data_IF_030048530650
#
_entry.id   IF_030048530650
#
_cell.length_a   1.000
_cell.length_b   1.000
_cell.length_c   1.000
_cell.angle_alpha   90.00
_cell.angle_beta   90.00
_cell.angle_gamma   90.00
#
_symmetry.space_group_name_H-M   'P 1'
#
loop_
_entity.id
_entity.type
_entity.pdbx_description
1 polymer ?
#
# COMPACT_ATOMS: atom_id res chain seq x y z
N UNK A 1 -12.25 -7.96 -2.01
CA UNK A 1 -11.89 -8.95 -1.25
C UNK A 1 -13.07 -9.39 -0.43
N UNK A 2 -12.82 -10.85 0.11
CA UNK A 2 -13.70 -11.16 0.53
C UNK A 2 -13.52 -11.21 2.28
N UNK A 3 -13.67 -11.70 3.67
CA UNK A 3 -13.45 -11.38 5.18
C UNK A 3 -12.37 -12.67 5.34
N UNK A 4 -11.03 -12.92 5.13
CA UNK A 4 -10.22 -13.90 5.39
C UNK A 4 -9.94 -14.77 6.71
N UNK A 5 -10.79 -13.93 7.96
CA UNK A 5 -10.88 -14.52 8.65
C UNK A 5 -11.81 -15.47 9.45
N UNK A 6 -11.54 -16.54 8.99
CA UNK A 6 -12.23 -17.71 9.61
C UNK A 6 -11.78 -19.17 10.10
N UNK A 7 -12.15 -19.72 11.22
CA UNK A 7 -11.75 -20.98 11.77
C UNK A 7 -11.95 -22.22 10.54
N UNK A 8 -12.66 -21.86 9.95
CA UNK A 8 -12.47 -23.50 8.78
C UNK A 8 -12.22 -22.54 7.14
N UNK A 9 -11.84 -23.42 6.32
CA UNK A 9 -11.75 -22.87 5.01
C UNK A 9 -13.32 -23.11 4.33
N UNK A 10 -13.77 -23.47 4.87
CA UNK A 10 -15.05 -23.51 3.89
C UNK A 10 -16.10 -22.33 3.67
N UNK A 11 -16.06 -21.17 4.94
CA UNK A 11 -16.71 -20.20 4.78
C UNK A 11 -15.28 -19.46 3.47
N UNK A 12 -14.33 -19.41 3.68
CA UNK A 12 -13.64 -18.77 2.52
C UNK A 12 -13.65 -19.39 1.46
N UNK A 13 -13.64 -20.36 1.16
CA UNK A 13 -14.01 -20.83 -0.29
C UNK A 13 -15.26 -20.41 -0.60
N UNK A 14 -16.19 -20.67 -0.02
CA UNK A 14 -17.92 -19.69 -0.19
C UNK A 14 -18.00 -18.73 -0.69
N UNK A 15 -17.24 -18.07 -0.36
CA UNK A 15 -16.56 -16.43 -0.54
C UNK A 15 -16.16 -16.56 -2.10
N UNK A 16 -14.54 -16.71 -2.41
CA UNK A 16 -14.60 -17.07 -3.27
C UNK A 16 -15.11 -17.74 -5.14
N UNK A 17 -15.72 -18.34 -4.22
CA UNK A 17 -16.85 -19.30 -5.16
C UNK A 17 -17.81 -18.16 -5.34
N UNK A 18 -18.06 -17.18 -4.43
CA UNK A 18 -19.32 -16.23 -5.12
C UNK A 18 -18.67 -15.19 -5.53
N UNK A 19 -17.42 -14.85 -5.94
CA UNK A 19 -16.80 -14.06 -7.07
C UNK A 19 -15.50 -13.04 -5.97
N UNK A 20 -15.33 -13.27 -4.75
CA UNK A 20 -14.21 -12.78 -4.40
C UNK A 20 -12.99 -12.64 -4.89
N UNK A 21 -12.59 -11.81 -5.24
CA UNK A 21 -10.50 -12.33 -5.93
C UNK A 21 -9.80 -12.10 -5.17
N UNK A 22 -9.93 -12.86 -4.17
CA UNK A 22 -9.09 -12.38 -2.74
C UNK A 22 -9.42 -12.03 -1.81
N UNK A 23 -8.48 -12.79 -0.63
CA UNK A 23 -9.43 -12.75 1.12
C UNK A 23 -8.67 -11.61 1.87
N UNK A 24 -9.04 -11.19 2.63
CA UNK A 24 -8.59 -9.82 3.64
C UNK A 24 -8.31 -10.34 4.99
N UNK A 25 -7.72 -10.43 5.43
CA UNK A 25 -7.40 -10.66 7.28
C UNK A 25 -7.07 -8.69 7.64
N UNK A 26 -8.02 -9.32 8.73
CA UNK A 26 -7.60 -7.74 9.73
C UNK A 26 -7.64 -8.28 11.13
N UNK A 27 -6.85 -7.55 11.74
CA UNK A 27 -6.93 -8.14 13.47
C UNK A 27 -8.14 -7.81 14.42
N UNK A 28 -9.03 -6.99 13.64
CA UNK A 28 -10.35 -7.07 14.67
C UNK A 28 -11.49 -8.06 14.28
N UNK A 29 -11.07 -9.01 13.66
CA UNK A 29 -11.78 -10.12 13.65
C UNK A 29 -10.65 -11.15 13.95
N UNK A 30 -9.38 -11.04 14.48
CA UNK A 30 -8.33 -12.02 14.85
C UNK A 30 -7.77 -12.78 13.43
N UNK A 31 -6.24 -11.91 13.81
CA UNK A 31 -5.33 -12.12 12.99
C UNK A 31 -4.59 -13.60 13.35
N UNK A 32 -5.12 -14.45 14.25
CA UNK A 32 -4.37 -15.56 14.57
C UNK A 32 -3.47 -15.94 13.56
N UNK A 33 -2.14 -17.27 13.37
CA UNK A 33 -1.43 -17.69 13.32
C UNK A 33 -2.46 -18.88 12.72
N UNK A 34 -3.71 -19.37 13.17
CA UNK A 34 -4.40 -20.19 12.44
C UNK A 34 -5.00 -19.95 11.39
N UNK A 35 -5.97 -18.19 11.61
CA UNK A 35 -6.44 -17.72 10.75
C UNK A 35 -5.76 -17.81 9.64
N UNK A 36 -4.61 -17.03 9.66
CA UNK A 36 -3.51 -16.77 8.37
C UNK A 36 -3.38 -18.01 7.80
N UNK A 37 -2.93 -19.10 8.56
CA UNK A 37 -2.57 -20.15 7.58
C UNK A 37 -3.81 -20.88 6.87
N UNK A 38 -5.03 -20.85 7.55
CA UNK A 38 -6.32 -21.27 6.70
C UNK A 38 -6.66 -20.51 5.59
N UNK A 39 -6.53 -18.76 5.67
CA UNK A 39 -6.67 -17.92 4.79
C UNK A 39 -5.78 -18.55 3.35
N UNK A 40 -4.76 -18.49 3.55
CA UNK A 40 -3.60 -18.57 2.64
C UNK A 40 -4.06 -20.06 1.86
N UNK A 41 -4.09 -21.10 2.63
CA UNK A 41 -4.43 -22.50 2.08
C UNK A 41 -5.59 -22.49 1.36
N UNK A 42 -6.79 -21.45 1.44
CA UNK A 42 -7.61 -21.57 0.66
C UNK A 42 -7.15 -20.79 -0.85
N UNK A 43 -6.59 -19.83 -0.52
CA UNK A 43 -5.84 -18.69 -1.58
C UNK A 43 -4.63 -19.46 -2.19
N UNK A 44 -4.30 -20.57 -2.15
CA UNK A 44 -3.35 -21.35 -2.73
C UNK A 44 -4.32 -22.41 -3.90
N UNK A 45 -5.15 -22.91 -2.99
CA UNK A 45 -6.43 -23.88 -4.16
C UNK A 45 -6.81 -23.05 -4.83
N UNK A 46 -7.36 -21.68 -4.81
CA UNK A 46 -7.98 -21.01 -5.74
C UNK A 46 -7.00 -19.87 -6.67
N UNK A 47 -5.67 -19.83 -6.01
CA UNK A 47 -4.57 -18.71 -6.89
C UNK A 47 -5.33 -17.16 -6.74
N UNK A 48 -5.79 -17.19 -5.52
CA UNK A 48 -6.45 -15.38 -4.95
C UNK A 48 -5.28 -14.88 -4.35
N UNK A 49 -5.45 -13.62 -4.42
CA UNK A 49 -4.14 -12.79 -3.07
C UNK A 49 -4.67 -12.60 -1.86
N UNK A 50 -4.17 -12.94 -1.07
CA UNK A 50 -4.20 -12.89 0.83
C UNK A 50 -3.57 -10.92 0.78
N UNK A 51 -4.65 -10.44 1.46
CA UNK A 51 -3.92 -9.20 2.20
C UNK A 51 -4.54 -8.87 3.56
N UNK A 52 -3.43 -8.30 4.87
CA UNK A 52 -3.36 -8.52 5.83
C UNK A 52 -3.13 -7.27 6.15
N UNK A 53 -4.07 -7.05 7.22
CA UNK A 53 -3.66 -6.05 8.62
C UNK A 53 -3.24 -6.75 9.40
N UNK A 54 -2.16 -6.61 10.21
CA UNK A 54 -1.58 -7.42 11.12
C UNK A 54 -1.91 -7.48 12.44
N UNK A 55 -1.67 -8.38 13.25
CA UNK A 55 -2.24 -7.95 14.65
C UNK A 55 -1.63 -6.92 15.66
N UNK A 56 -1.80 -5.80 15.65
CA UNK A 56 -1.62 -4.24 16.26
C UNK A 56 -1.29 -4.48 17.83
N UNK A 57 -2.09 -5.47 18.52
CA UNK A 57 -1.39 -5.50 19.94
C UNK A 57 -0.77 -6.86 20.16
N UNK A 58 0.05 -7.20 19.19
CA UNK A 58 0.23 -8.79 19.81
C UNK A 58 0.04 -9.65 20.42
N UNK A 59 -1.54 -9.79 20.75
CA UNK A 59 -2.50 -10.55 21.10
C UNK A 59 -2.68 -11.87 20.64
N UNK A 60 -1.92 -12.80 19.69
CA UNK A 60 -1.92 -13.58 19.02
C UNK A 60 -0.29 -13.99 18.73
N UNK A 61 0.50 -12.96 19.58
CA UNK A 61 1.83 -13.98 19.54
C UNK A 61 2.57 -12.37 18.57
N UNK A 62 4.12 -12.13 18.76
CA UNK A 62 4.35 -11.06 17.79
C UNK A 62 4.77 -11.31 16.53
N UNK A 63 5.68 -10.21 15.80
CA UNK A 63 5.65 -10.05 14.25
C UNK A 63 6.36 -11.31 13.97
N UNK A 64 7.23 -12.50 14.10
CA UNK A 64 8.08 -13.24 14.11
C UNK A 64 6.66 -14.48 14.27
N UNK A 65 5.73 -14.61 14.63
CA UNK A 65 4.87 -15.32 14.98
C UNK A 65 4.21 -15.40 13.36
N UNK A 66 3.66 -14.28 13.20
CA UNK A 66 2.76 -13.81 12.22
C UNK A 66 3.33 -14.14 10.65
N UNK A 67 5.05 -14.04 10.65
CA UNK A 67 5.64 -14.00 9.49
C UNK A 67 5.86 -16.03 9.09
N UNK A 68 5.70 -16.30 10.44
CA UNK A 68 5.61 -18.06 10.52
C UNK A 68 4.92 -18.13 10.15
N UNK A 69 3.65 -18.04 10.76
CA UNK A 69 2.13 -18.37 10.17
C UNK A 69 2.35 -18.01 8.50
N UNK A 70 3.34 -17.29 7.22
CA UNK A 70 2.60 -16.94 5.91
C UNK A 70 3.59 -18.41 5.37
N UNK A 71 4.43 -19.19 6.38
CA UNK A 71 4.71 -20.73 5.43
C UNK A 71 5.76 -20.28 3.97
N UNK A 72 6.17 -19.04 3.74
CA UNK A 72 6.86 -18.54 2.67
C UNK A 72 5.56 -18.26 1.23
N UNK A 73 4.43 -18.58 1.73
CA UNK A 73 3.46 -18.40 0.64
C UNK A 73 3.16 -16.64 0.31
N UNK A 74 2.65 -16.36 -0.54
CA UNK A 74 2.96 -14.83 -0.80
C UNK A 74 1.45 -13.78 -0.55
N UNK A 75 2.22 -13.20 -0.01
CA UNK A 75 1.67 -12.69 0.76
C UNK A 75 1.01 -10.87 0.93
N UNK A 76 -0.07 -10.32 0.50
CA UNK A 76 0.05 -8.46 0.52
C UNK A 76 0.15 -7.94 2.21
N UNK A 77 0.96 -7.16 2.79
CA UNK A 77 1.15 -6.62 4.26
C UNK A 77 0.44 -5.10 3.45
N UNK A 78 -0.47 -4.79 4.45
CA UNK A 78 -0.94 -3.25 4.36
C UNK A 78 0.28 -2.64 5.25
N UNK A 79 0.12 -0.88 5.22
CA UNK A 79 0.76 -0.18 6.15
C UNK A 79 2.41 -0.75 7.43
N UNK A 80 3.29 -1.54 6.10
CA UNK A 80 4.13 -2.34 6.57
C UNK A 80 5.57 -1.42 7.51
N UNK A 81 5.13 0.06 7.34
CA UNK A 81 5.68 1.13 8.39
C UNK A 81 5.58 1.06 9.61
N UNK A 82 4.09 0.09 9.48
CA UNK A 82 3.88 0.03 11.11
C UNK A 82 2.71 1.52 11.74
N UNK A 83 2.42 2.24 11.00
CA UNK A 83 1.90 3.69 11.22
C UNK A 83 0.46 3.23 11.10
N UNK A 84 0.04 2.49 10.62
CA UNK A 84 -1.24 2.06 9.88
C UNK A 84 -2.11 1.55 11.04
N UNK A 85 -0.86 0.72 11.92
CA UNK A 85 -1.55 -0.56 12.61
C UNK A 85 -0.51 -1.70 12.68
N UNK A 86 -0.92 -3.00 13.33
CA UNK A 86 -0.41 -4.20 13.00
C UNK A 86 1.58 -4.12 13.22
N UNK A 87 1.41 -5.27 14.15
CA UNK A 87 2.91 -5.12 15.21
C UNK A 87 4.00 -3.70 15.40
N UNK A 88 3.27 -2.80 15.11
CA UNK A 88 3.80 -1.87 14.91
C UNK A 88 4.69 -1.33 16.46
N UNK A 89 5.95 -1.02 16.28
CA UNK A 89 6.68 -0.74 14.59
C UNK A 89 7.30 -1.74 14.20
N UNK A 90 7.77 -3.39 14.55
CA UNK A 90 8.09 -4.09 14.10
C UNK A 90 7.52 -4.81 12.85
N UNK A 91 6.81 -4.40 12.52
CA UNK A 91 6.09 -5.22 11.03
C UNK A 91 6.93 -4.47 9.65
N UNK A 92 7.83 -3.58 10.45
CA UNK A 92 8.47 -3.17 9.27
C UNK A 92 9.99 -4.41 8.73
N UNK A 93 9.72 -5.35 10.06
CA UNK A 93 10.91 -6.41 9.99
C UNK A 93 9.73 -7.47 7.93
N UNK A 94 8.92 -7.51 7.89
CA UNK A 94 8.35 -8.06 6.72
C UNK A 94 9.08 -7.68 5.48
N UNK A 95 9.18 -6.18 5.30
CA UNK A 95 9.99 -6.19 3.75
C UNK A 95 11.82 -6.71 3.38
N UNK A 96 11.81 -7.47 4.66
CA UNK A 96 12.94 -7.99 4.76
C UNK A 96 12.54 -9.68 4.19
N UNK A 97 11.11 -10.01 4.10
CA UNK A 97 10.45 -11.17 3.34
C UNK A 97 10.46 -11.68 2.57
N UNK A 98 11.27 -12.36 1.41
CA UNK A 98 10.61 -12.71 0.23
C UNK A 98 9.53 -12.94 -0.37
N UNK A 99 9.06 -13.63 0.45
CA UNK A 99 7.36 -13.99 -0.01
C UNK A 99 6.41 -12.58 0.34
N UNK A 100 6.69 -11.42 0.67
CA UNK A 100 5.80 -10.57 1.58
C UNK A 100 6.11 -9.46 0.12
N UNK A 101 4.66 -9.32 -0.13
CA UNK A 101 4.72 -7.88 -0.94
C UNK A 101 4.19 -6.85 0.17
N UNK A 102 5.03 -5.98 0.44
CA UNK A 102 4.74 -4.52 1.51
C UNK A 102 4.24 -3.62 0.31
N UNK A 103 3.38 -2.77 1.36
CA UNK A 103 2.74 -1.56 0.84
C UNK A 103 2.73 -0.71 1.83
N UNK A 104 3.08 0.48 1.72
CA UNK A 104 2.64 1.90 2.87
C UNK A 104 1.64 2.71 2.52
N UNK A 105 1.54 3.00 3.50
CA UNK A 105 0.87 4.51 3.57
C UNK A 105 0.91 5.74 3.18
N UNK A 106 0.26 6.79 2.34
CA UNK A 106 0.70 7.87 1.62
C UNK A 106 1.04 8.92 2.95
N UNK A 107 0.18 9.18 4.17
CA UNK A 107 0.57 10.36 5.19
C UNK A 107 2.03 10.29 6.04
N UNK A 108 2.38 9.06 5.69
CA UNK A 108 3.65 9.01 6.40
C UNK A 108 4.49 9.45 5.13
N UNK A 109 4.63 9.74 4.20
CA UNK A 109 5.15 10.04 3.05
C UNK A 109 5.20 11.70 2.44
N UNK A 110 5.93 11.96 1.83
CA UNK A 110 7.50 11.50 2.65
C UNK A 110 7.56 12.17 4.17
N UNK A 111 8.66 11.80 4.54
CA UNK A 111 9.04 11.80 6.08
C UNK A 111 9.56 13.50 6.20
N UNK A 112 9.21 14.27 6.54
CA UNK A 112 9.37 15.84 7.39
C UNK A 112 9.31 15.78 8.46
N UNK A 113 9.30 17.24 8.95
CA UNK A 113 9.45 17.42 10.30
C UNK A 113 8.09 17.66 10.94
N UNK A 114 6.95 17.67 10.14
CA UNK A 114 5.67 17.23 10.65
C UNK A 114 5.36 16.36 10.59
N UNK A 115 5.40 14.98 9.82
CA UNK A 115 5.38 13.95 9.55
C UNK A 115 4.83 13.04 11.12
N UNK A 116 5.27 13.05 12.43
CA UNK A 116 4.97 12.62 13.73
C UNK A 116 3.61 13.59 14.16
N UNK A 117 4.36 14.78 14.30
CA UNK A 117 2.56 15.12 14.85
C UNK A 117 1.47 15.25 13.93
N UNK A 118 1.32 15.06 12.33
CA UNK A 118 0.24 15.19 12.00
C UNK A 118 0.04 13.39 12.01
N UNK A 119 0.79 12.83 11.85
CA UNK A 119 0.57 11.18 11.93
C UNK A 119 -0.20 10.62 13.48
N UNK A 120 0.22 11.11 14.50
CA UNK A 120 -0.15 11.49 15.32
C UNK A 120 -1.76 11.62 15.68
N UNK A 121 -1.90 12.78 15.47
CA UNK A 121 -2.97 13.65 15.14
C UNK A 121 -4.40 13.00 14.40
N UNK A 122 -3.83 12.42 13.71
CA UNK A 122 -4.47 11.76 12.63
C UNK A 122 -5.11 10.08 13.37
N UNK A 123 -4.03 9.58 13.58
CA UNK A 123 -3.92 8.13 14.78
C UNK A 123 -5.32 8.56 16.04
N UNK A 124 -4.80 9.42 16.87
CA UNK A 124 -5.84 9.78 17.15
C UNK A 124 -7.42 10.41 17.16
N UNK A 125 -7.55 10.94 16.04
CA UNK A 125 -8.97 10.72 15.47
C UNK A 125 -9.52 9.67 15.00
N UNK A 126 -8.60 8.73 13.90
CA UNK A 126 -8.98 7.64 13.60
C UNK A 126 -9.70 6.38 14.69
N UNK A 127 -8.79 6.49 15.54
CA UNK A 127 -8.94 5.52 16.64
C UNK A 127 -10.03 5.98 17.79
N UNK A 128 -10.70 7.37 17.15
CA UNK A 128 -11.53 7.91 18.34
C UNK A 128 -10.79 8.02 20.06
N UNK A 129 -9.20 8.12 19.73
CA UNK A 129 -8.65 8.46 21.25
C UNK A 129 -9.04 10.15 21.50
N UNK A 130 -9.00 9.65 22.92
CA UNK A 130 -9.02 11.42 23.49
C UNK A 130 -7.46 11.95 23.70
N UNK A 131 -7.14 12.99 23.39
CA UNK A 131 -5.42 13.83 24.15
C UNK A 131 -5.66 14.00 25.21
N UNK A 132 -6.62 13.85 25.66
CA UNK A 132 -6.80 13.99 27.27
C UNK A 132 -6.53 13.26 28.28
N UNK A 133 -6.81 11.70 27.34
CA UNK A 133 -6.40 10.70 28.01
C UNK A 133 -5.00 10.53 28.18
N UNK A 134 -4.02 9.76 29.24
CA UNK A 134 -2.92 10.00 28.93
C UNK A 134 -2.15 8.38 28.13
N UNK A 135 -3.10 7.38 28.60
CA UNK A 135 -3.43 5.88 28.17
C UNK A 135 -3.29 6.04 26.64
N UNK A 136 -4.47 7.01 26.16
CA UNK A 136 -4.90 6.87 25.10
C UNK A 136 -3.67 7.52 24.25
N UNK A 137 -2.74 8.62 24.23
CA UNK A 137 -1.35 9.74 24.18
C UNK A 137 -0.60 8.42 23.77
N UNK A 138 -0.38 7.78 24.91
CA UNK A 138 1.17 6.45 24.98
C UNK A 138 0.58 5.49 24.36
N UNK A 139 -0.62 5.19 23.86
CA UNK A 139 -0.85 4.23 22.57
C UNK A 139 -0.74 5.19 21.89
N UNK A 140 -1.15 5.75 21.17
CA UNK A 140 -1.36 6.45 19.75
C UNK A 140 0.91 6.83 19.40
N UNK A 141 1.42 6.97 20.49
CA UNK A 141 2.88 7.40 20.43
C UNK A 141 3.66 5.74 20.32
N UNK A 142 3.40 5.15 21.38
CA UNK A 142 3.78 3.31 21.19
C UNK A 142 3.44 2.84 19.55
N UNK A 143 2.73 3.35 18.85
CA UNK A 143 2.57 3.02 17.23
C UNK A 143 3.61 4.37 16.22
N UNK A 144 3.52 5.13 16.68
CA UNK A 144 4.09 6.41 15.53
C UNK A 144 5.62 6.44 16.07
N UNK A 145 6.49 5.83 15.24
CA UNK A 145 7.69 5.86 15.67
C UNK A 145 8.81 6.40 14.26
N UNK A 146 9.62 7.23 14.95
CA UNK A 146 10.10 8.71 14.00
C UNK A 146 11.21 7.26 13.25
N UNK A 147 12.05 6.47 13.93
CA UNK A 147 12.85 5.57 13.08
C UNK A 147 12.25 5.02 11.90
N UNK A 148 11.10 4.13 12.36
CA UNK A 148 10.56 3.43 10.96
C UNK A 148 10.32 4.06 9.79
N UNK A 149 9.04 5.40 10.12
CA UNK A 149 8.71 6.31 9.72
C UNK A 149 9.67 7.02 8.74
N UNK A 150 10.62 7.36 9.06
CA UNK A 150 12.44 7.91 8.47
C UNK A 150 13.06 7.03 7.35
N UNK A 151 12.96 5.75 7.79
CA UNK A 151 13.45 5.09 7.24
C UNK A 151 12.80 4.01 6.03
N UNK A 152 11.40 4.34 6.59
CA UNK A 152 10.50 3.89 4.85
C UNK A 152 10.70 4.66 3.81
N UNK A 153 10.96 5.63 3.69
CA UNK A 153 12.04 6.50 2.36
C UNK A 153 12.99 6.02 1.54
N UNK A 154 13.64 5.92 2.33
CA UNK A 154 14.87 4.77 1.87
C UNK A 154 14.63 3.10 1.52
N UNK A 155 13.70 2.85 2.18
CA UNK A 155 13.51 1.51 1.78
C UNK A 155 12.57 1.39 0.50
N UNK A 156 11.81 2.09 0.11
CA UNK A 156 11.09 2.80 -1.08
C UNK A 156 11.93 2.71 -1.95
N UNK A 157 13.26 3.67 -1.56
CA UNK A 157 14.51 4.02 -2.58
C UNK A 157 15.13 2.91 -2.84
N UNK A 158 15.16 1.76 -2.30
CA UNK A 158 16.33 0.38 -2.31
C UNK A 158 15.27 -0.60 -3.49
N UNK A 159 13.50 -0.12 -3.11
CA UNK A 159 12.56 -1.29 -3.48
C UNK A 159 12.24 -2.31 -2.84
N UNK A 160 12.32 -1.92 -1.29
CA UNK A 160 12.12 -3.07 -0.38
C UNK A 160 10.85 -2.70 -0.21
N UNK A 161 9.86 -1.86 0.04
CA UNK A 161 8.58 -1.31 -0.40
C UNK A 161 8.12 -1.73 -1.88
N UNK A 162 7.06 -2.02 -2.25
CA UNK A 162 6.89 -2.50 -3.25
C UNK A 162 5.82 -1.80 -3.99
N UNK A 163 4.58 -1.29 -2.55
CA UNK A 163 3.78 -0.22 -3.24
C UNK A 163 3.56 0.72 -2.06
N UNK A 164 2.99 1.89 -2.58
CA UNK A 164 2.44 3.05 -1.99
C UNK A 164 0.82 2.93 -2.47
N UNK A 165 0.25 2.79 -1.06
CA UNK A 165 -1.61 3.24 -1.09
C UNK A 165 -1.62 3.94 -0.30
N UNK A 166 -3.44 4.16 -0.26
CA UNK A 166 -3.99 5.44 0.51
C UNK A 166 -4.15 5.11 1.69
N UNK A 167 -4.61 4.04 2.09
CA UNK A 167 -5.39 3.68 3.44
C UNK A 167 -6.57 4.72 3.27
N UNK A 168 -7.53 4.55 2.70
CA UNK A 168 -8.35 6.26 2.52
C UNK A 168 -9.83 6.06 3.57
N UNK A 169 -10.08 4.87 3.65
CA UNK A 169 -11.33 4.75 5.17
C UNK A 169 -10.72 4.90 6.53
N UNK A 170 -9.53 4.47 7.11
CA UNK A 170 -8.90 5.04 8.29
C UNK A 170 -7.77 6.17 8.25
N UNK A 171 -6.77 5.77 8.09
CA UNK A 171 -5.31 6.65 8.07
C UNK A 171 -4.95 7.33 6.73
N UNK A 172 -5.24 7.61 5.83
CA UNK A 172 -5.29 7.90 4.51
C UNK A 172 -5.41 9.02 3.54
N UNK A 173 -5.35 9.40 2.32
CA UNK A 173 -5.73 10.29 1.86
C UNK A 173 -5.45 9.79 0.06
N UNK A 174 -6.77 8.99 -0.61
CA UNK A 174 -6.77 8.30 -1.68
C UNK A 174 -6.22 9.36 -2.96
N UNK A 175 -6.30 10.92 -3.29
CA UNK A 175 -6.16 11.81 -3.70
C UNK A 175 -4.59 12.28 -3.97
N UNK A 176 -3.86 11.63 -3.47
CA UNK A 176 -2.45 12.01 -2.82
C UNK A 176 -1.12 11.10 -2.82
N UNK A 177 -1.69 9.89 -3.66
CA UNK A 177 -0.99 8.78 -3.47
C UNK A 177 0.36 9.16 -4.72
N UNK A 178 0.11 9.51 -5.78
CA UNK A 178 0.89 9.72 -6.45
C UNK A 178 1.73 10.87 -6.54
N UNK A 179 1.25 12.16 -5.88
CA UNK A 179 1.94 13.54 -5.60
C UNK A 179 3.10 12.96 -4.33
N UNK A 180 2.16 12.00 -3.51
CA UNK A 180 3.53 11.68 -2.16
C UNK A 180 4.73 10.84 -2.92
N UNK A 181 4.09 9.85 -3.74
CA UNK A 181 4.74 9.31 -4.35
C UNK A 181 6.23 9.73 -4.94
N UNK A 182 6.08 10.96 -5.94
CA UNK A 182 7.07 11.54 -6.53
C UNK A 182 7.53 12.43 -5.46
N UNK A 183 6.85 13.22 -4.48
CA UNK A 183 7.86 14.07 -3.38
C UNK A 183 8.54 13.25 -2.72
N UNK A 184 8.31 11.92 -2.79
CA UNK A 184 9.23 11.01 -1.76
C UNK A 184 10.68 10.44 -3.05
N UNK A 185 9.81 10.13 -4.56
CA UNK A 185 11.35 9.74 -5.15
C UNK A 185 12.13 11.32 -4.99
N UNK A 186 11.42 12.67 -5.27
CA UNK A 186 12.45 13.62 -5.40
C UNK A 186 13.43 14.02 -4.51
N UNK A 187 12.79 13.59 -3.02
CA UNK A 187 13.61 13.72 -2.00
C UNK A 187 14.80 12.57 -1.52
N UNK A 188 14.41 11.33 -2.40
CA UNK A 188 15.28 10.66 -2.13
C UNK A 188 16.60 10.76 -3.30
N UNK A 189 15.87 11.89 -4.35
CA UNK A 189 17.23 11.94 -5.15
C UNK A 189 18.18 12.96 -4.67
N UNK A 190 17.37 13.96 -3.94
CA UNK A 190 18.12 14.99 -3.06
C UNK A 190 19.06 14.36 -2.58
N UNK A 191 18.61 13.49 -1.49
CA UNK A 191 19.63 12.91 -0.53
C UNK A 191 20.53 11.98 -0.47
N UNK A 192 20.14 11.12 -1.22
CA UNK A 192 20.69 9.69 -2.16
C UNK A 192 21.67 9.55 -3.72
N UNK A 193 21.10 10.83 -4.46
CA UNK A 193 21.60 10.85 -5.95
C UNK A 193 21.23 9.59 -6.71
N UNK A 194 21.73 9.97 -7.63
CA UNK A 194 21.15 8.33 -8.53
C UNK A 194 21.09 7.00 -8.37
N UNK A 195 20.24 6.77 -8.54
CA UNK A 195 20.43 5.03 -8.28
C UNK A 195 20.84 4.44 -9.36
N UNK A 196 22.24 3.33 -8.34
CA UNK A 196 22.37 2.24 -10.19
C UNK A 196 21.30 1.50 -10.81
N UNK A 197 21.25 1.16 -11.89
CA UNK A 197 22.50 1.73 -13.44
C UNK A 197 22.68 2.77 -13.51
N UNK A 198 21.63 3.82 -13.15
CA UNK A 198 21.59 5.28 -13.95
C UNK A 198 22.61 6.34 -13.58
N UNK A 199 23.43 6.87 -14.58
CA UNK A 199 24.59 7.80 -14.04
C UNK A 199 24.36 9.10 -13.78
N UNK A 200 25.04 9.80 -13.66
CA UNK A 200 23.89 11.46 -12.74
C UNK A 200 23.41 12.09 -13.28
N UNK A 201 23.41 12.43 -14.58
CA UNK A 201 22.62 13.28 -15.59
C UNK A 201 20.96 12.96 -15.91
N UNK A 202 20.78 11.63 -15.54
CA UNK A 202 19.33 11.11 -15.38
C UNK A 202 19.29 10.38 -13.99
N UNK A 203 17.67 9.83 -13.88
CA UNK A 203 17.00 9.00 -13.01
C UNK A 203 16.09 8.37 -12.95
N UNK A 204 16.19 7.50 -14.30
CA UNK A 204 15.46 6.83 -15.11
C UNK A 204 15.01 5.60 -14.58
N UNK A 205 16.01 4.74 -13.67
CA UNK A 205 15.71 3.81 -13.09
C UNK A 205 14.86 4.06 -11.73
N UNK A 206 14.93 4.87 -10.69
CA UNK A 206 14.13 5.52 -10.16
C UNK A 206 12.63 5.66 -10.12
N UNK A 207 12.24 6.05 -11.40
CA UNK A 207 11.38 6.88 -12.37
C UNK A 207 10.43 5.46 -12.53
N UNK A 208 11.02 4.39 -13.51
CA UNK A 208 10.66 2.83 -13.67
C UNK A 208 10.28 2.34 -11.93
N UNK A 209 11.13 2.74 -10.81
CA UNK A 209 10.75 1.73 -10.03
C UNK A 209 9.77 2.80 -9.11
N UNK A 210 9.61 4.01 -9.03
CA UNK A 210 8.61 4.67 -8.86
C UNK A 210 6.71 4.49 -9.17
N UNK A 211 7.07 4.73 -9.96
CA UNK A 211 5.85 4.47 -11.28
C UNK A 211 5.04 3.52 -11.00
N UNK A 212 6.10 1.87 -10.99
CA UNK A 212 5.87 0.85 -10.59
C UNK A 212 4.93 0.63 -9.25
N UNK A 213 5.27 0.99 -8.09
CA UNK A 213 4.61 1.09 -7.09
C UNK A 213 3.00 1.19 -6.50
N UNK A 214 2.23 1.97 -8.02
CA UNK A 214 0.63 2.59 -8.35
C UNK A 214 0.46 1.80 -9.47
N UNK A 215 1.05 1.23 -10.26
CA UNK A 215 0.53 1.09 -11.61
C UNK A 215 0.83 -0.73 -11.66
N UNK A 216 1.80 -1.10 -12.09
CA UNK A 216 2.31 -2.33 -12.45
C UNK A 216 2.11 -3.10 -10.85
N UNK A 217 2.92 -3.36 -9.69
CA UNK A 217 3.18 -3.80 -8.68
C UNK A 217 1.55 -3.97 -7.97
N UNK A 218 0.90 -3.20 -7.84
CA UNK A 218 -0.47 -3.61 -7.30
C UNK A 218 -1.52 -4.56 -8.24
N UNK A 219 -1.01 -4.08 -9.51
CA UNK A 219 -1.53 -5.06 -10.37
C UNK A 219 -1.41 -6.56 -10.52
N UNK A 220 -0.10 -6.98 -10.53
CA UNK A 220 0.83 -7.83 -9.95
C UNK A 220 -0.30 -8.71 -8.64
N UNK A 221 0.18 -8.08 -7.24
CA UNK A 221 -0.07 -8.22 -6.06
C UNK A 221 -1.62 -8.39 -5.91
N UNK A 222 -2.78 -8.12 -7.08
CA UNK A 222 -4.10 -8.09 -6.78
C UNK A 222 -4.66 -9.71 -7.95
N UNK A 223 -3.56 -10.06 -8.62
CA UNK A 223 -3.32 -10.87 -9.71
C UNK A 223 -4.35 -10.90 -11.02
N UNK A 224 -4.30 -9.15 -11.08
CA UNK A 224 -5.19 -8.58 -12.47
C UNK A 224 -4.04 -7.95 -13.53
N UNK A 225 -2.86 -8.63 -13.68
CA UNK A 225 -1.38 -7.95 -14.79
C UNK A 225 -1.69 -7.90 -15.85
N UNK A 226 -2.89 -8.88 -16.39
CA UNK A 226 -2.96 -9.27 -17.39
C UNK A 226 -3.77 -8.40 -17.95
N UNK A 227 -4.58 -7.71 -16.98
CA UNK A 227 -5.71 -6.60 -17.49
C UNK A 227 -5.18 -5.25 -17.52
N UNK A 228 -4.68 -4.87 -16.27
CA UNK A 228 -4.01 -2.99 -16.10
C UNK A 228 -2.41 -2.98 -16.17
N UNK A 229 -1.87 -2.47 -15.12
CA UNK A 229 -0.86 -1.39 -14.56
C UNK A 229 0.03 -1.30 -15.73
N UNK A 230 -0.01 -2.16 -16.82
CA UNK A 230 0.69 -1.58 -17.70
C UNK A 230 0.24 -1.32 -18.82
N UNK A 231 1.08 -0.10 -20.27
CA UNK A 231 1.04 -0.49 -21.57
C UNK A 231 1.37 -1.32 -22.68
N UNK A 232 0.34 -2.02 -23.11
CA UNK A 232 0.70 -3.20 -23.22
C UNK A 232 -0.48 -3.80 -24.56
N UNK A 233 -0.44 -4.15 -25.45
CA UNK A 233 -1.46 -4.70 -26.70
C UNK A 233 -2.03 -6.06 -25.95
N UNK A 234 -3.32 -5.63 -25.82
CA UNK A 234 -4.43 -6.57 -25.13
C UNK A 234 -4.83 -6.51 -24.03
N UNK A 235 -4.34 -4.98 -23.17
CA UNK A 235 -4.85 -4.73 -21.84
C UNK A 235 -5.62 -3.61 -22.09
N UNK A 236 -6.41 -3.38 -20.82
CA UNK A 236 -7.23 -2.26 -21.06
C UNK A 236 -6.25 -0.90 -20.93
N UNK A 237 -7.22 0.07 -21.60
CA UNK A 237 -6.70 1.02 -22.14
C UNK A 237 -7.18 2.73 -21.28
N UNK A 238 -6.38 2.33 -19.86
CA UNK A 238 -6.43 2.79 -18.82
C UNK A 238 -5.05 3.76 -18.72
N UNK A 239 -5.18 4.76 -19.31
CA UNK A 239 -4.06 5.85 -19.43
C UNK A 239 -3.95 7.24 -19.01
N UNK A 240 -2.91 7.67 -18.30
CA UNK A 240 -2.57 9.48 -18.02
C UNK A 240 -1.38 9.82 -18.72
N UNK A 241 -2.31 10.90 -19.25
CA UNK A 241 -1.47 11.93 -19.72
C UNK A 241 -0.93 12.99 -19.15
N UNK A 242 0.19 13.35 -19.06
CA UNK A 242 1.27 14.27 -18.21
C UNK A 242 1.85 15.48 -18.97
N UNK A 243 1.44 16.52 -18.86
CA UNK A 243 2.47 17.61 -19.07
C UNK A 243 3.96 17.78 -18.26
N UNK A 244 4.83 17.71 -18.55
CA UNK A 244 5.96 17.38 -17.91
C UNK A 244 5.75 18.26 -16.72
N UNK A 245 5.82 19.39 -16.96
CA UNK A 245 6.04 20.29 -15.51
C UNK A 245 4.63 20.33 -14.12
N UNK A 246 4.29 18.99 -14.62
CA UNK A 246 2.76 19.07 -13.89
C UNK A 246 2.66 17.35 -13.24
N UNK A 247 3.79 16.63 -13.70
CA UNK A 247 3.72 15.09 -13.63
C UNK A 247 3.83 14.79 -12.14
N UNK A 248 3.19 14.22 -12.05
CA UNK A 248 2.74 13.42 -10.68
C UNK A 248 1.50 14.42 -10.02
N UNK A 249 1.20 15.69 -9.91
CA UNK A 249 0.68 16.40 -9.48
C UNK A 249 -0.55 16.73 -10.44
N UNK A 250 -0.57 17.28 -11.58
CA UNK A 250 -2.07 17.29 -12.18
C UNK A 250 -2.27 16.72 -13.92
N UNK A 251 -2.66 15.90 -14.01
CA UNK A 251 -3.23 15.20 -15.50
C UNK A 251 -3.22 15.94 -16.22
N UNK A 252 -3.43 15.65 -17.65
CA UNK A 252 -3.77 16.61 -18.97
C UNK A 252 -4.92 16.16 -19.00
N UNK A 253 -4.81 14.53 -18.96
CA UNK A 253 -5.65 13.58 -19.58
C UNK A 253 -6.13 12.64 -19.01
N UNK A 254 -7.07 12.12 -18.19
CA UNK A 254 -7.19 10.59 -17.99
C UNK A 254 -7.93 9.59 -19.15
N UNK A 255 -7.50 8.52 -19.26
CA UNK A 255 -8.41 7.56 -20.54
C UNK A 255 -9.00 6.18 -19.13
N UNK A 256 -9.79 5.98 -19.44
CA UNK A 256 -10.43 4.58 -18.29
C UNK A 256 -11.18 3.81 -19.97
N UNK A 257 -11.06 2.73 -19.77
CA UNK A 257 -11.11 1.54 -21.37
C UNK A 257 -11.14 2.48 -22.37
N UNK A 258 -10.42 3.12 -22.93
CA UNK A 258 -10.52 3.93 -24.32
C UNK A 258 -11.18 5.11 -24.12
N UNK A 259 -12.13 5.32 -23.20
CA UNK A 259 -12.60 6.40 -23.21
C UNK A 259 -12.15 7.71 -22.19
N UNK A 260 -12.22 9.06 -22.47
CA UNK A 260 -11.81 10.12 -21.84
C UNK A 260 -13.11 10.24 -20.37
N UNK A 261 -12.21 10.18 -19.36
CA UNK A 261 -13.29 10.27 -18.00
C UNK A 261 -12.51 11.79 -17.19
N UNK A 262 -11.83 12.27 -17.83
CA UNK A 262 -11.40 13.83 -17.18
C UNK A 262 -10.21 14.35 -18.35
N UNK A 263 -10.60 15.89 -18.41
CA UNK A 263 -9.79 16.56 -19.16
C UNK A 263 -9.92 18.14 -19.11
N UNK A 264 -9.26 19.21 -19.43
CA UNK A 264 -9.28 20.73 -19.30
C UNK A 264 -10.70 20.68 -19.86
N UNK A 265 -11.46 21.84 -19.29
CA UNK A 265 -12.63 22.08 -20.11
C UNK A 265 -12.75 22.64 -21.52
N UNK A 266 -13.48 22.12 -22.34
CA UNK A 266 -13.52 22.85 -23.30
C UNK A 266 -12.40 21.57 -24.30
N UNK A 267 -11.81 20.56 -23.57
CA UNK A 267 -11.22 19.91 -24.56
C UNK A 267 -12.10 19.43 -25.66
N UNK A 268 -11.57 19.02 -26.50
CA UNK A 268 -12.99 18.80 -28.21
C UNK A 268 -12.62 17.60 -28.19
N UNK A 269 -12.43 16.21 -27.80
CA UNK A 269 -11.92 15.00 -27.52
C UNK A 269 -12.95 14.64 -26.56
N UNK A 270 -13.34 15.69 -25.19
CA UNK A 270 -14.02 15.12 -24.26
C UNK A 270 -15.71 15.66 -24.29
N UNK A 271 -16.20 14.38 -24.63
CA UNK A 271 -17.71 14.82 -24.31
C UNK A 271 -18.43 14.73 -22.93
N UNK A 272 -19.41 15.87 -22.15
CA UNK A 272 -20.17 15.55 -21.14
C UNK A 272 -21.29 14.97 -21.70
N UNK A 273 -21.17 13.90 -20.89
CA UNK A 273 -22.67 12.81 -20.85
C UNK A 273 -23.71 14.04 -20.31
N UNK A 274 -24.68 13.84 -21.36
CA UNK A 274 -26.09 14.79 -20.99
C UNK A 274 -27.26 13.81 -20.05
#
# INVERSE_FOLDING_TARGET
LGKGNASLPAALEEQVLAGAMGLKLHEDWGTTPKAIDNCLTVADNFDVQVAIHTDTLNESGFVENTLAAFKGRAIHTYHTEGAGGGHAPDIIKACGASNVLPSSTNPTRPYTVNTIDEHLDMLMVCHHLDPKIPEDVAFAESRIRRETIAAEDILHDLGAFSMIASDSQAMGRIGEVICRTWQTAHKMKVQRGPLSPDPSHHDNFRAKRYVAKYTINPAITHGISHEVGSIEVGKLADIVLWKPAFFGAKPALIIKGGMIVAAPMGDPNASIPT
#
